data_IF_842956715646
#
_entry.id   IF_842956715646
#
_cell.length_a   1.000
_cell.length_b   1.000
_cell.length_c   1.000
_cell.angle_alpha   90.00
_cell.angle_beta   90.00
_cell.angle_gamma   90.00
#
_symmetry.space_group_name_H-M   'P 1'
#
loop_
_entity.id
_entity.type
_entity.pdbx_description
1 polymer ?
#
# COMPACT_ATOMS: atom_id res chain seq x y z
N UNK A 1 -61.59 -25.21 -12.34
CA UNK A 1 -62.20 -23.45 -12.40
C UNK A 1 -60.95 -23.02 -13.52
N UNK A 2 -61.27 -22.34 -14.68
CA UNK A 2 -60.31 -21.06 -15.34
C UNK A 2 -59.16 -20.50 -14.79
N UNK A 3 -58.18 -19.75 -15.09
CA UNK A 3 -57.60 -19.84 -16.73
C UNK A 3 -56.32 -19.29 -16.29
N UNK A 4 -55.74 -19.14 -17.72
CA UNK A 4 -55.43 -19.24 -19.08
C UNK A 4 -54.17 -19.35 -19.27
N UNK A 5 -53.68 -19.93 -20.95
CA UNK A 5 -53.05 -19.58 -22.00
C UNK A 5 -52.00 -17.83 -22.05
N UNK A 6 -51.09 -17.63 -22.74
CA UNK A 6 -50.81 -16.90 -23.21
C UNK A 6 -49.30 -16.61 -24.29
N UNK A 7 -49.23 -16.39 -25.33
CA UNK A 7 -48.30 -17.17 -25.72
C UNK A 7 -47.70 -15.16 -26.80
N UNK A 8 -46.38 -14.65 -26.79
CA UNK A 8 -46.10 -13.82 -26.67
C UNK A 8 -45.36 -13.52 -28.18
N UNK A 9 -46.12 -13.10 -28.99
CA UNK A 9 -45.33 -13.30 -30.66
C UNK A 9 -44.83 -11.58 -30.46
N UNK A 10 -43.35 -11.80 -30.88
CA UNK A 10 -42.74 -10.60 -31.51
C UNK A 10 -42.20 -10.10 -32.34
N UNK A 11 -42.85 -8.98 -33.17
CA UNK A 11 -42.75 -8.56 -34.71
C UNK A 11 -41.26 -7.61 -35.05
N UNK A 12 -40.99 -7.56 -36.15
CA UNK A 12 -40.09 -6.70 -36.42
C UNK A 12 -40.30 -5.13 -36.65
N UNK A 13 -39.87 -4.20 -36.50
CA UNK A 13 -39.91 -2.45 -36.39
C UNK A 13 -39.24 -2.52 -38.10
N UNK A 14 -40.97 -2.15 -38.66
CA UNK A 14 -40.29 -1.43 -39.95
C UNK A 14 -40.30 0.42 -39.78
N UNK A 15 -39.48 0.87 -40.47
CA UNK A 15 -39.24 2.54 -40.45
C UNK A 15 -39.49 3.35 -41.82
N UNK A 16 -39.65 4.44 -41.85
CA UNK A 16 -40.66 4.73 -43.13
C UNK A 16 -39.61 6.16 -44.10
N UNK A 17 -40.49 6.04 -45.30
CA UNK A 17 -40.06 7.44 -46.11
C UNK A 17 -40.38 7.41 -47.36
N UNK A 18 -41.14 8.58 -47.91
CA UNK A 18 -41.28 10.12 -47.49
C UNK A 18 -41.52 10.35 -48.79
N UNK A 19 -42.79 11.27 -49.39
CA UNK A 19 -43.10 12.63 -50.16
C UNK A 19 -43.42 11.73 -51.93
N UNK A 20 -43.83 12.43 -52.57
CA UNK A 20 -44.64 13.50 -52.47
C UNK A 20 -46.05 13.36 -53.74
N UNK A 21 -46.39 14.41 -54.12
CA UNK A 21 -47.86 14.64 -54.48
C UNK A 21 -47.94 14.83 -56.04
N UNK A 22 -48.96 14.43 -56.80
CA UNK A 22 -49.57 16.02 -57.33
C UNK A 22 -50.30 15.37 -59.14
N UNK A 23 -51.29 15.93 -58.79
CA UNK A 23 -52.25 16.06 -59.95
C UNK A 23 -52.18 14.80 -60.96
N UNK A 24 -53.61 14.71 -61.25
CA UNK A 24 -54.14 14.58 -62.80
C UNK A 24 -54.53 15.41 -63.53
N UNK A 25 -54.63 15.62 -64.98
CA UNK A 25 -56.25 15.60 -65.52
C UNK A 25 -56.18 14.45 -66.91
N UNK A 26 -57.50 14.63 -67.33
CA UNK A 26 -58.11 13.36 -68.29
C UNK A 26 -58.22 14.04 -70.01
N UNK A 27 -58.25 12.79 -70.51
CA UNK A 27 -59.37 13.45 -71.93
C UNK A 27 -58.70 12.82 -73.34
N UNK A 28 -59.14 11.51 -74.02
CA UNK A 28 -59.09 11.14 -75.62
C UNK A 28 -58.22 12.30 -76.29
N UNK A 29 -57.95 11.34 -77.63
CA UNK A 29 -58.06 11.01 -78.54
C UNK A 29 -57.32 10.65 -79.53
N UNK A 30 -57.67 9.74 -81.07
CA UNK A 30 -56.84 8.89 -81.50
C UNK A 30 -56.04 9.43 -82.96
N UNK A 31 -55.02 8.58 -82.85
CA UNK A 31 -54.17 8.85 -84.29
C UNK A 31 -53.47 7.54 -84.35
N UNK A 32 -53.11 6.96 -85.84
CA UNK A 32 -52.84 5.79 -86.09
C UNK A 32 -51.30 5.51 -85.50
N UNK A 33 -51.09 4.41 -85.65
CA UNK A 33 -49.71 3.74 -85.46
C UNK A 33 -48.43 3.70 -86.24
N UNK A 34 -47.51 4.74 -85.77
CA UNK A 34 -46.07 4.74 -86.96
C UNK A 34 -45.53 3.19 -86.65
N UNK A 35 -44.92 2.28 -87.54
CA UNK A 35 -44.59 1.16 -87.81
C UNK A 35 -43.12 1.82 -86.95
N UNK A 36 -42.68 0.39 -86.05
CA UNK A 36 -41.45 0.56 -85.15
C UNK A 36 -39.79 0.89 -85.85
N UNK A 37 -39.44 1.74 -85.32
CA UNK A 37 -37.91 1.83 -86.26
C UNK A 37 -36.92 1.93 -84.60
N UNK A 38 -36.12 1.11 -85.81
CA UNK A 38 -34.63 0.91 -85.15
C UNK A 38 -34.25 0.65 -83.31
N UNK A 39 -34.80 1.34 -82.59
CA UNK A 39 -34.34 1.36 -81.77
C UNK A 39 -34.78 -0.39 -80.08
N UNK A 40 -35.45 -1.27 -81.25
CA UNK A 40 -36.00 -2.74 -80.50
C UNK A 40 -34.11 -3.16 -80.08
N UNK A 41 -33.42 -3.38 -81.37
CA UNK A 41 -32.29 -3.52 -81.15
C UNK A 41 -31.67 -3.58 -80.37
N UNK A 42 -31.40 -2.25 -79.81
CA UNK A 42 -30.79 -1.95 -78.43
C UNK A 42 -30.93 -2.70 -77.33
N UNK A 43 -32.74 -2.20 -77.14
CA UNK A 43 -33.21 -2.80 -75.77
C UNK A 43 -33.27 -4.36 -75.78
N UNK A 44 -33.28 -4.84 -76.98
CA UNK A 44 -32.95 -6.78 -76.45
C UNK A 44 -31.32 -6.82 -76.31
N UNK A 45 -30.59 -5.79 -77.04
CA UNK A 45 -28.74 -6.48 -76.49
C UNK A 45 -29.15 -5.92 -74.80
N UNK A 46 -29.71 -4.96 -74.06
CA UNK A 46 -29.70 -4.45 -73.06
C UNK A 46 -30.39 -5.90 -72.25
N UNK A 47 -31.41 -5.89 -72.82
CA UNK A 47 -31.88 -7.11 -72.23
C UNK A 47 -30.95 -8.53 -72.12
N UNK A 48 -30.31 -8.82 -73.11
CA UNK A 48 -29.37 -10.16 -73.30
C UNK A 48 -28.57 -9.39 -72.16
N UNK A 49 -27.64 -8.43 -71.96
CA UNK A 49 -26.67 -8.14 -70.92
C UNK A 49 -27.28 -8.04 -69.67
N UNK A 50 -28.38 -7.54 -69.49
CA UNK A 50 -28.76 -7.99 -68.11
C UNK A 50 -29.37 -9.41 -67.76
N UNK A 51 -29.52 -10.12 -68.59
CA UNK A 51 -29.84 -11.45 -68.27
C UNK A 51 -28.70 -12.20 -68.02
N UNK A 52 -27.71 -11.78 -68.99
CA UNK A 52 -26.42 -12.48 -68.76
C UNK A 52 -25.98 -12.28 -67.36
N UNK A 53 -25.91 -10.74 -66.85
CA UNK A 53 -25.57 -10.41 -65.16
C UNK A 53 -26.34 -11.06 -64.90
N UNK A 54 -27.15 -11.58 -64.61
CA UNK A 54 -28.08 -11.84 -63.73
C UNK A 54 -27.84 -13.67 -63.66
N UNK A 55 -27.46 -14.24 -64.32
CA UNK A 55 -27.25 -15.73 -64.29
C UNK A 55 -25.71 -15.72 -63.94
N UNK A 56 -24.93 -14.93 -64.28
CA UNK A 56 -23.59 -14.64 -63.25
C UNK A 56 -23.60 -14.25 -62.09
N UNK A 57 -24.52 -13.78 -61.46
CA UNK A 57 -24.76 -13.04 -60.26
C UNK A 57 -25.63 -14.79 -59.42
N UNK A 58 -26.33 -15.08 -60.33
CA UNK A 58 -27.03 -16.35 -59.55
C UNK A 58 -25.90 -17.60 -59.60
N UNK A 59 -24.78 -17.93 -60.30
CA UNK A 59 -24.01 -18.63 -60.82
C UNK A 59 -22.71 -18.24 -59.30
N UNK A 60 -22.42 -16.65 -59.32
CA UNK A 60 -21.78 -16.55 -57.89
C UNK A 60 -22.71 -16.66 -56.16
N UNK A 61 -23.62 -16.42 -56.70
CA UNK A 61 -24.20 -17.08 -55.59
C UNK A 61 -24.44 -18.59 -55.24
N UNK A 62 -24.09 -19.42 -56.07
CA UNK A 62 -24.35 -20.95 -55.85
C UNK A 62 -22.54 -21.19 -55.39
N UNK A 63 -22.05 -20.50 -55.91
CA UNK A 63 -20.89 -21.27 -55.70
C UNK A 63 -20.43 -20.20 -53.90
N UNK A 64 -20.63 -19.58 -53.81
CA UNK A 64 -20.52 -18.93 -52.25
C UNK A 64 -21.42 -19.97 -51.52
N UNK A 65 -22.68 -20.39 -51.67
CA UNK A 65 -23.28 -20.85 -50.84
C UNK A 65 -22.80 -22.59 -50.46
N UNK A 66 -22.29 -23.00 -51.89
CA UNK A 66 -20.99 -24.16 -51.80
C UNK A 66 -20.04 -24.04 -50.61
N UNK A 67 -19.00 -23.21 -50.93
CA UNK A 67 -18.27 -22.45 -49.54
C UNK A 67 -18.86 -22.85 -48.70
N UNK A 68 -20.04 -22.11 -48.28
CA UNK A 68 -21.05 -22.41 -47.19
C UNK A 68 -20.82 -23.82 -46.37
N UNK A 69 -21.58 -23.96 -47.47
CA UNK A 69 -21.91 -25.94 -46.82
C UNK A 69 -20.40 -26.58 -46.78
N UNK A 70 -19.23 -26.80 -47.13
CA UNK A 70 -17.87 -27.02 -46.98
C UNK A 70 -17.44 -26.32 -46.00
N UNK A 71 -17.20 -24.81 -45.52
CA UNK A 71 -17.07 -24.69 -44.45
C UNK A 71 -17.49 -25.10 -43.13
N UNK A 72 -19.29 -25.43 -43.07
CA UNK A 72 -20.16 -26.18 -41.95
C UNK A 72 -19.43 -27.63 -42.04
N UNK A 73 -18.93 -28.12 -43.05
CA UNK A 73 -19.07 -29.61 -43.33
C UNK A 73 -17.23 -29.71 -42.60
N UNK A 74 -16.73 -28.86 -42.91
CA UNK A 74 -14.89 -28.68 -42.09
C UNK A 74 -15.31 -28.55 -40.44
N UNK A 75 -16.26 -28.13 -40.25
CA UNK A 75 -16.91 -27.45 -38.94
C UNK A 75 -17.24 -28.46 -38.43
N UNK A 76 -18.06 -29.48 -38.80
CA UNK A 76 -18.60 -30.78 -38.31
C UNK A 76 -17.34 -31.49 -38.07
N UNK A 77 -16.86 -32.12 -39.17
CA UNK A 77 -15.89 -32.59 -39.21
C UNK A 77 -14.74 -32.54 -37.95
N UNK A 78 -14.03 -31.07 -37.83
CA UNK A 78 -13.45 -30.71 -36.80
C UNK A 78 -14.29 -30.83 -35.40
N UNK A 79 -15.56 -30.99 -35.21
CA UNK A 79 -15.78 -31.12 -34.12
C UNK A 79 -16.27 -32.61 -33.68
N UNK A 80 -16.47 -33.30 -34.69
CA UNK A 80 -16.26 -34.84 -34.28
C UNK A 80 -15.16 -35.46 -34.69
N UNK A 81 -14.30 -34.86 -34.84
CA UNK A 81 -12.20 -34.91 -34.59
C UNK A 81 -12.17 -35.12 -32.77
N UNK A 82 -12.01 -36.12 -32.38
CA UNK A 82 -11.62 -36.25 -31.17
C UNK A 82 -10.72 -35.40 -30.72
N UNK A 83 -10.90 -34.14 -29.96
CA UNK A 83 -9.73 -33.88 -29.06
C UNK A 83 -9.29 -33.97 -27.91
N UNK A 84 -7.95 -35.06 -27.85
CA UNK A 84 -7.35 -35.95 -27.37
C UNK A 84 -7.13 -35.17 -25.75
N UNK A 85 -7.54 -33.95 -25.41
CA UNK A 85 -7.04 -33.51 -24.24
C UNK A 85 -8.22 -33.09 -23.38
N UNK A 86 -9.31 -32.60 -23.68
CA UNK A 86 -10.98 -33.06 -23.21
C UNK A 86 -11.56 -33.98 -22.62
N UNK A 87 -11.51 -34.10 -21.68
CA UNK A 87 -12.53 -35.35 -20.77
C UNK A 87 -13.79 -34.39 -20.52
N UNK A 88 -14.56 -34.91 -21.27
CA UNK A 88 -15.84 -34.36 -21.36
C UNK A 88 -16.85 -35.41 -20.07
N UNK A 89 -16.82 -34.84 -19.13
CA UNK A 89 -17.49 -35.12 -18.24
C UNK A 89 -18.78 -33.98 -18.23
N UNK A 90 -20.01 -34.76 -18.69
CA UNK A 90 -21.85 -34.12 -19.00
C UNK A 90 -22.04 -34.03 -17.45
N UNK A 91 -21.68 -33.62 -16.46
CA UNK A 91 -22.26 -33.57 -15.50
C UNK A 91 -22.14 -31.46 -15.55
N UNK A 92 -22.84 -30.49 -15.13
CA UNK A 92 -22.86 -29.62 -15.46
C UNK A 92 -22.90 -28.57 -13.98
N UNK A 93 -21.87 -29.29 -13.15
CA UNK A 93 -21.32 -28.77 -11.60
C UNK A 93 -20.82 -27.36 -11.87
N UNK A 94 -21.22 -26.52 -11.33
CA UNK A 94 -20.31 -25.32 -11.30
C UNK A 94 -19.60 -25.21 -9.84
N UNK A 95 -17.96 -24.86 -10.53
CA UNK A 95 -16.84 -25.28 -9.52
C UNK A 95 -17.36 -23.82 -8.08
N UNK A 96 -17.01 -24.78 -7.25
CA UNK A 96 -17.31 -24.41 -5.84
C UNK A 96 -16.61 -23.17 -5.58
N UNK A 97 -15.30 -23.32 -5.69
CA UNK A 97 -14.23 -22.32 -5.55
C UNK A 97 -12.76 -22.62 -6.54
N UNK A 98 -12.10 -21.50 -6.67
CA UNK A 98 -11.12 -21.45 -6.94
C UNK A 98 -9.53 -21.81 -6.22
N UNK A 99 -8.69 -22.61 -6.38
CA UNK A 99 -8.16 -22.70 -5.11
C UNK A 99 -6.64 -22.21 -5.70
N UNK A 100 -6.28 -22.56 -6.57
CA UNK A 100 -4.83 -22.12 -7.20
C UNK A 100 -4.97 -21.01 -8.79
N UNK A 101 -4.14 -20.18 -8.71
CA UNK A 101 -3.93 -20.00 -9.65
C UNK A 101 -2.37 -19.25 -10.22
N UNK A 102 -2.05 -20.10 -11.64
CA UNK A 102 -0.56 -20.17 -12.20
C UNK A 102 -0.77 -19.57 -13.43
N UNK A 103 0.04 -18.58 -13.75
CA UNK A 103 0.37 -17.54 -14.84
C UNK A 103 1.56 -19.01 -15.88
N UNK A 104 1.40 -18.94 -16.87
CA UNK A 104 2.67 -19.47 -17.60
C UNK A 104 3.70 -19.19 -17.77
N UNK A 105 3.68 -17.32 -17.89
CA UNK A 105 4.87 -16.67 -17.46
C UNK A 105 5.21 -16.51 -16.21
N UNK A 106 4.73 -17.53 -15.19
CA UNK A 106 5.73 -17.73 -13.94
C UNK A 106 6.00 -19.01 -13.67
N UNK A 107 6.06 -20.03 -14.80
CA UNK A 107 6.54 -21.62 -15.28
C UNK A 107 7.62 -20.97 -16.90
N UNK A 108 8.22 -19.58 -16.95
CA UNK A 108 8.99 -19.74 -18.10
C UNK A 108 8.86 -19.87 -19.58
N UNK A 109 6.89 -20.29 -19.43
CA UNK A 109 6.79 -20.18 -21.01
C UNK A 109 6.56 -18.92 -22.08
N UNK A 110 6.15 -19.34 -23.19
CA UNK A 110 6.78 -18.29 -24.13
C UNK A 110 4.97 -17.83 -24.59
N UNK A 111 4.45 -18.90 -24.00
CA UNK A 111 2.57 -18.79 -23.88
C UNK A 111 1.73 -17.86 -22.97
N UNK A 112 0.91 -17.24 -23.49
CA UNK A 112 0.35 -16.41 -22.41
C UNK A 112 -0.92 -16.94 -21.81
N UNK A 113 -0.69 -18.10 -21.14
CA UNK A 113 -2.16 -18.94 -20.70
C UNK A 113 -1.91 -18.50 -19.10
N UNK A 114 -3.23 -19.45 -18.67
CA UNK A 114 -2.93 -18.84 -17.34
C UNK A 114 -3.88 -20.70 -17.07
N UNK A 115 -3.38 -21.02 -15.76
CA UNK A 115 -4.23 -22.36 -15.05
C UNK A 115 -4.51 -22.24 -13.91
N UNK A 116 -6.24 -22.52 -13.67
CA UNK A 116 -6.95 -22.11 -12.55
C UNK A 116 -6.62 -24.36 -11.77
N UNK A 117 -6.48 -24.28 -10.20
CA UNK A 117 -7.09 -25.43 -9.96
C UNK A 117 -8.59 -24.90 -9.27
N UNK A 118 -9.52 -26.03 -9.54
CA UNK A 118 -10.72 -25.98 -9.37
C UNK A 118 -11.35 -26.80 -8.95
N UNK A 119 -12.32 -26.47 -7.91
CA UNK A 119 -13.12 -27.66 -6.61
C UNK A 119 -14.40 -27.05 -7.12
N UNK A 120 -14.49 -29.10 -7.52
CA UNK A 120 -15.98 -29.23 -7.67
C UNK A 120 -16.65 -29.62 -6.28
N UNK A 121 -17.76 -30.41 -6.45
CA UNK A 121 -18.39 -31.49 -5.26
C UNK A 121 -17.58 -32.29 -4.81
N UNK A 122 -16.83 -33.42 -6.06
CA UNK A 122 -16.56 -34.63 -5.71
C UNK A 122 -15.12 -34.60 -6.35
N UNK A 123 -14.37 -33.65 -6.96
CA UNK A 123 -13.25 -33.57 -7.90
C UNK A 123 -12.39 -32.31 -7.76
N UNK A 124 -10.93 -32.32 -8.03
CA UNK A 124 -10.21 -31.09 -7.97
C UNK A 124 -9.82 -30.87 -9.65
N UNK A 125 -9.82 -29.44 -10.35
CA UNK A 125 -9.65 -30.29 -11.75
C UNK A 125 -8.86 -28.64 -11.87
N UNK A 126 -7.58 -29.03 -13.10
CA UNK A 126 -6.76 -27.83 -13.68
C UNK A 126 -7.27 -27.64 -15.35
N UNK A 127 -7.98 -26.44 -15.21
CA UNK A 127 -8.11 -25.90 -16.53
C UNK A 127 -7.55 -24.63 -16.91
N UNK A 128 -6.86 -24.63 -18.03
CA UNK A 128 -6.30 -23.81 -18.84
C UNK A 128 -7.19 -22.62 -19.81
N UNK A 129 -6.62 -21.57 -19.46
CA UNK A 129 -6.88 -20.17 -19.90
C UNK A 129 -6.23 -19.98 -20.84
N UNK A 130 -6.56 -19.68 -22.49
CA UNK A 130 -5.74 -19.00 -23.15
C UNK A 130 -5.28 -17.73 -23.22
N UNK A 131 -6.28 -16.72 -22.23
CA UNK A 131 -6.05 -15.17 -21.64
C UNK A 131 -6.64 -15.26 -20.20
N UNK A 132 -6.22 -13.46 -20.25
CA UNK A 132 -6.92 -12.99 -18.78
C UNK A 132 -8.71 -12.84 -19.06
N UNK A 133 -8.62 -12.24 -20.30
CA UNK A 133 -10.19 -12.17 -20.46
C UNK A 133 -11.26 -13.48 -20.34
N UNK A 134 -10.37 -14.40 -21.26
CA UNK A 134 -11.25 -15.74 -21.09
C UNK A 134 -11.42 -16.33 -19.35
N UNK A 135 -10.77 -16.00 -19.19
CA UNK A 135 -10.36 -16.84 -17.38
C UNK A 135 -11.71 -15.16 -16.81
N UNK A 136 -11.68 -14.55 -17.06
CA UNK A 136 -12.91 -13.09 -16.62
C UNK A 136 -13.72 -13.60 -16.75
N UNK A 137 -14.42 -13.71 -18.12
CA UNK A 137 -15.53 -14.16 -18.79
C UNK A 137 -16.38 -15.64 -17.98
N UNK A 138 -15.08 -16.60 -17.83
CA UNK A 138 -15.50 -18.01 -17.21
C UNK A 138 -15.99 -17.65 -16.04
N UNK A 139 -15.22 -16.72 -15.01
CA UNK A 139 -16.22 -16.43 -13.83
C UNK A 139 -16.92 -15.75 -13.73
N UNK A 140 -17.46 -14.77 -14.87
CA UNK A 140 -18.91 -13.96 -15.18
C UNK A 140 -20.30 -15.05 -15.77
N UNK A 141 -19.71 -16.54 -16.50
CA UNK A 141 -20.52 -16.89 -16.97
C UNK A 141 -21.29 -18.14 -16.32
N UNK A 142 -20.39 -18.66 -15.57
CA UNK A 142 -21.20 -19.74 -14.84
C UNK A 142 -21.38 -19.54 -13.07
N UNK A 143 -22.41 -18.44 -13.21
CA UNK A 143 -23.01 -17.76 -11.68
C UNK A 143 -23.79 -18.92 -11.25
N UNK A 144 -23.55 -20.09 -10.78
CA UNK A 144 -23.88 -21.09 -9.95
C UNK A 144 -23.84 -20.64 -8.56
N UNK A 145 -24.74 -19.20 -8.37
CA UNK A 145 -25.36 -18.74 -7.09
C UNK A 145 -24.13 -17.86 -6.36
N UNK A 146 -23.12 -18.06 -6.69
CA UNK A 146 -21.71 -16.97 -6.11
C UNK A 146 -20.67 -16.45 -7.02
N UNK A 147 -20.59 -15.36 -7.29
CA UNK A 147 -18.84 -14.86 -8.05
C UNK A 147 -17.53 -15.82 -7.74
N UNK A 148 -17.20 -16.59 -8.68
CA UNK A 148 -16.25 -17.14 -8.12
C UNK A 148 -14.22 -16.59 -7.98
N UNK A 149 -14.35 -16.49 -6.70
CA UNK A 149 -13.27 -15.64 -6.18
C UNK A 149 -12.02 -16.29 -6.95
N UNK A 150 -11.15 -15.34 -7.59
CA UNK A 150 -10.19 -16.10 -8.07
C UNK A 150 -8.89 -15.73 -7.14
N UNK A 151 -7.77 -16.53 -6.50
CA UNK A 151 -6.36 -16.20 -6.12
C UNK A 151 -6.03 -15.18 -6.73
N UNK A 152 -4.90 -14.59 -6.00
CA UNK A 152 -4.15 -13.81 -7.16
C UNK A 152 -2.78 -14.51 -7.55
N UNK A 153 -2.68 -14.04 -8.64
CA UNK A 153 -1.55 -15.00 -9.35
C UNK A 153 -0.32 -15.58 -8.70
N UNK A 154 0.13 -16.95 -8.27
CA UNK A 154 1.11 -17.32 -7.84
C UNK A 154 2.44 -16.52 -8.17
N UNK A 155 3.30 -16.45 -7.08
CA UNK A 155 4.93 -15.52 -7.20
C UNK A 155 5.07 -16.00 -8.39
N UNK A 156 5.97 -15.69 -9.65
CA UNK A 156 7.08 -16.29 -10.35
C UNK A 156 8.10 -17.08 -9.83
N UNK A 157 8.66 -18.37 -10.41
CA UNK A 157 9.89 -19.03 -9.67
C UNK A 157 11.37 -18.03 -9.50
N UNK A 158 10.84 -16.73 -10.55
CA UNK A 158 12.12 -15.90 -10.33
C UNK A 158 12.27 -15.04 -9.07
N UNK A 159 10.53 -14.54 -9.20
CA UNK A 159 10.35 -13.72 -7.73
C UNK A 159 10.72 -14.51 -6.69
N UNK A 160 10.43 -15.89 -6.71
CA UNK A 160 10.15 -16.55 -5.95
C UNK A 160 11.68 -16.98 -5.07
N UNK A 161 12.71 -17.24 -5.88
CA UNK A 161 14.16 -17.00 -6.01
C UNK A 161 15.03 -15.81 -5.28
N UNK A 162 13.94 -14.34 -5.73
CA UNK A 162 14.62 -13.06 -5.63
C UNK A 162 14.21 -13.04 -3.82
N UNK A 163 12.25 -13.63 -3.57
CA UNK A 163 12.58 -13.63 -2.32
C UNK A 163 13.38 -14.36 -1.36
N UNK A 164 13.67 -15.39 -1.50
CA UNK A 164 14.37 -16.13 -0.68
C UNK A 164 15.70 -15.79 -0.84
N UNK A 165 16.55 -15.28 -1.69
CA UNK A 165 17.54 -14.68 -1.45
C UNK A 165 17.55 -13.43 -0.69
N UNK A 166 17.00 -12.45 -0.73
CA UNK A 166 15.94 -11.63 -0.21
C UNK A 166 16.47 -11.78 1.37
N UNK A 167 15.69 -12.76 1.76
CA UNK A 167 15.28 -13.45 3.00
C UNK A 167 16.68 -13.89 3.95
N UNK A 168 17.53 -14.89 2.81
CA UNK A 168 18.77 -15.00 3.43
C UNK A 168 19.89 -14.08 3.41
N UNK A 169 19.62 -12.69 2.79
CA UNK A 169 20.31 -11.72 3.08
C UNK A 169 19.94 -10.92 4.45
N UNK A 170 18.72 -10.95 4.55
CA UNK A 170 18.17 -10.49 5.63
C UNK A 170 18.48 -11.40 7.17
N UNK A 171 18.27 -12.52 6.91
CA UNK A 171 19.17 -13.34 7.98
C UNK A 171 20.89 -13.67 8.58
N UNK A 172 21.28 -13.49 7.34
CA UNK A 172 22.99 -13.24 7.50
C UNK A 172 23.22 -11.98 7.85
N UNK A 173 22.29 -10.84 7.61
CA UNK A 173 22.51 -9.41 8.17
C UNK A 173 22.20 -9.73 9.72
N UNK A 174 21.16 -10.34 9.91
CA UNK A 174 20.82 -10.32 11.30
C UNK A 174 21.19 -10.79 12.30
N UNK A 175 21.99 -11.96 11.55
CA UNK A 175 23.20 -12.89 12.18
C UNK A 175 24.38 -12.17 12.72
N UNK A 176 24.67 -11.57 11.71
CA UNK A 176 25.88 -10.36 12.57
C UNK A 176 25.42 -9.40 13.05
N UNK A 177 24.66 -8.79 13.19
CA UNK A 177 24.32 -7.54 13.89
C UNK A 177 24.16 -8.05 15.73
N UNK A 178 23.89 -9.74 15.68
CA UNK A 178 23.33 -9.95 17.00
C UNK A 178 24.75 -10.34 17.61
N UNK A 179 25.84 -11.27 16.32
CA UNK A 179 27.03 -11.56 16.84
C UNK A 179 27.65 -10.23 17.40
N UNK A 180 28.00 -8.93 16.81
CA UNK A 180 28.17 -7.23 17.10
C UNK A 180 27.56 -7.04 18.38
N UNK A 181 26.28 -7.27 18.08
CA UNK A 181 25.63 -6.78 19.59
C UNK A 181 25.70 -7.27 21.08
N UNK A 182 26.31 -8.83 20.70
CA UNK A 182 27.19 -9.58 21.70
C UNK A 182 28.19 -9.10 22.21
N UNK A 183 29.00 -8.63 21.49
CA UNK A 183 30.28 -8.04 21.69
C UNK A 183 30.59 -7.22 21.94
N UNK A 184 29.60 -6.24 21.72
CA UNK A 184 29.20 -4.98 22.50
C UNK A 184 28.79 -4.60 23.71
N UNK A 185 28.19 -5.72 24.07
CA UNK A 185 27.11 -6.00 25.26
C UNK A 185 28.41 -6.54 26.21
N UNK A 186 29.30 -7.44 26.06
CA UNK A 186 30.41 -8.00 27.14
C UNK A 186 31.67 -7.27 26.75
N UNK A 187 31.48 -5.82 25.98
CA UNK A 187 32.24 -4.74 26.35
C UNK A 187 31.83 -3.90 26.98
N UNK A 188 30.65 -3.32 27.08
CA UNK A 188 29.99 -2.47 27.56
C UNK A 188 30.16 -2.96 29.64
N UNK A 189 29.72 -4.44 29.26
CA UNK A 189 29.99 -5.49 31.20
C UNK A 189 31.21 -5.59 31.59
N UNK A 190 32.17 -5.60 30.95
CA UNK A 190 33.67 -5.50 30.88
C UNK A 190 33.96 -4.17 31.78
N UNK A 191 33.51 -3.54 30.53
CA UNK A 191 33.57 -1.43 31.17
C UNK A 191 33.25 -1.54 32.48
N UNK A 192 32.14 -1.46 32.87
CA UNK A 192 30.99 -1.60 34.39
C UNK A 192 32.20 -2.56 35.33
N UNK A 193 32.09 -3.38 35.08
CA UNK A 193 33.10 -4.41 36.07
C UNK A 193 34.27 -3.63 36.34
N UNK A 194 34.89 -2.85 35.13
CA UNK A 194 36.20 -2.57 35.49
C UNK A 194 35.85 -1.05 36.23
N UNK A 195 34.65 -0.72 35.56
CA UNK A 195 34.84 0.62 36.78
C UNK A 195 33.88 0.63 38.13
N UNK A 196 33.26 -0.36 38.15
CA UNK A 196 33.48 -0.79 39.76
C UNK A 196 34.09 -1.46 40.42
N UNK A 197 35.42 -1.66 39.79
CA UNK A 197 36.28 -2.18 40.78
C UNK A 197 37.38 -1.13 40.86
N UNK A 198 37.10 -0.17 40.17
CA UNK A 198 37.57 1.37 40.32
C UNK A 198 37.51 1.81 41.45
N UNK A 199 36.28 2.24 41.19
CA UNK A 199 35.60 2.86 42.35
C UNK A 199 35.38 1.30 43.77
N UNK A 200 35.51 0.73 43.82
CA UNK A 200 35.35 -0.08 45.08
C UNK A 200 36.81 -0.28 45.50
N UNK A 201 37.92 0.02 44.87
CA UNK A 201 39.35 -0.14 45.17
C UNK A 201 40.10 1.45 45.90
N UNK A 202 39.22 2.18 44.93
CA UNK A 202 38.58 3.79 45.34
C UNK A 202 38.11 4.17 47.06
N UNK A 203 37.52 3.28 47.11
CA UNK A 203 36.38 3.10 48.64
C UNK A 203 37.58 2.92 49.55
N UNK A 204 38.19 1.46 49.05
CA UNK A 204 39.23 0.81 50.29
C UNK A 204 40.67 1.84 50.53
N UNK A 205 41.26 2.82 49.33
CA UNK A 205 41.79 3.46 49.92
C UNK A 205 41.31 4.10 51.04
N UNK A 206 40.08 4.94 50.69
CA UNK A 206 39.62 6.20 51.31
C UNK A 206 39.23 5.97 52.61
N UNK A 207 38.71 4.39 52.64
CA UNK A 207 38.28 3.66 54.53
C UNK A 207 39.90 3.20 54.96
N UNK A 208 41.36 3.02 54.03
CA UNK A 208 42.88 2.76 55.05
C UNK A 208 42.87 4.40 55.51
N UNK A 209 43.15 5.18 54.24
CA UNK A 209 43.65 6.33 54.94
C UNK A 209 42.58 7.60 56.20
N UNK A 210 41.48 7.12 56.22
CA UNK A 210 40.71 7.65 57.56
C UNK A 210 40.76 6.29 58.69
N UNK A 211 41.37 5.91 58.83
CA UNK A 211 42.24 5.24 60.34
C UNK A 211 43.08 6.24 61.38
N UNK A 212 42.30 6.76 61.59
CA UNK A 212 43.03 7.77 62.57
C UNK A 212 43.85 6.87 63.66
N UNK A 213 44.89 7.74 64.01
CA UNK A 213 46.21 6.93 65.06
C UNK A 213 45.38 7.26 66.34
N UNK A 214 45.08 6.27 67.67
CA UNK A 214 44.58 5.95 68.75
C UNK A 214 45.29 7.41 69.44
N UNK A 215 44.95 8.63 68.92
CA UNK A 215 45.21 9.81 70.17
C UNK A 215 44.49 10.03 71.21
N UNK A 216 44.38 9.48 72.51
CA UNK A 216 43.19 10.31 73.69
C UNK A 216 43.26 11.38 73.22
N UNK A 217 41.71 12.09 73.30
CA UNK A 217 41.17 12.84 72.82
C UNK A 217 40.11 13.59 73.53
N UNK A 218 40.35 13.60 75.02
CA UNK A 218 39.14 13.63 75.88
C UNK A 218 38.56 15.29 76.20
N UNK A 219 39.08 16.13 75.58
CA UNK A 219 38.61 17.87 75.79
C UNK A 219 37.95 18.16 74.76
N UNK A 220 37.65 17.55 73.58
CA UNK A 220 37.03 17.93 72.01
C UNK A 220 35.36 17.57 71.90
N UNK A 221 34.74 17.72 73.08
CA UNK A 221 33.16 16.86 73.50
C UNK A 221 32.47 17.85 72.83
N UNK A 222 32.59 18.95 72.82
CA UNK A 222 31.51 20.04 72.62
C UNK A 222 31.66 20.34 70.92
N UNK A 223 32.53 20.15 70.78
CA UNK A 223 32.85 20.91 69.28
C UNK A 223 32.34 19.26 67.79
N UNK A 224 32.88 18.53 68.59
CA UNK A 224 31.97 17.45 67.68
C UNK A 224 30.64 17.12 68.11
N UNK A 225 30.18 17.25 68.91
CA UNK A 225 28.83 17.32 69.30
C UNK A 225 27.97 18.25 68.29
N UNK A 226 28.67 18.99 68.41
CA UNK A 226 27.35 19.80 67.44
C UNK A 226 27.69 19.47 66.02
N UNK A 227 28.94 18.95 65.75
CA UNK A 227 28.55 18.92 64.32
C UNK A 227 28.22 17.68 63.60
N UNK A 228 28.18 16.38 64.58
CA UNK A 228 27.08 15.53 64.74
C UNK A 228 25.78 15.89 64.72
N UNK A 229 25.23 16.76 65.33
CA UNK A 229 24.40 17.34 65.93
C UNK A 229 23.39 17.68 64.21
N UNK A 230 24.45 18.79 63.21
CA UNK A 230 23.90 19.28 62.14
C UNK A 230 24.04 18.55 61.01
N UNK A 231 25.60 17.03 61.43
CA UNK A 231 25.01 16.02 60.41
C UNK A 231 24.11 15.00 60.27
N UNK A 232 23.67 14.61 61.65
CA UNK A 232 22.03 14.16 61.95
C UNK A 232 21.44 15.10 61.30
N UNK A 233 21.23 16.20 61.12
CA UNK A 233 20.17 17.20 61.02
C UNK A 233 20.18 17.11 59.06
N UNK A 234 21.38 17.04 58.70
CA UNK A 234 21.40 17.11 57.07
C UNK A 234 20.84 15.58 57.02
N UNK A 235 21.52 14.88 57.45
CA UNK A 235 20.81 13.23 56.88
C UNK A 235 19.32 12.98 57.44
N UNK A 236 18.90 13.62 58.34
CA UNK A 236 17.10 13.43 58.83
C UNK A 236 16.41 14.08 57.88
N UNK A 237 17.04 15.66 57.27
CA UNK A 237 16.48 16.09 56.10
C UNK A 237 16.58 15.32 54.61
N UNK A 238 17.67 14.58 54.38
CA UNK A 238 18.21 14.03 53.04
C UNK A 238 17.18 12.53 52.98
N UNK A 239 17.01 12.01 54.47
CA UNK A 239 15.77 10.65 54.37
C UNK A 239 14.40 11.39 54.18
N UNK A 240 14.00 12.26 54.57
CA UNK A 240 12.34 13.10 53.99
C UNK A 240 12.33 13.47 52.95
N UNK A 241 13.31 13.66 52.03
CA UNK A 241 13.90 14.28 50.64
C UNK A 241 13.41 12.68 50.00
N UNK A 242 14.35 11.65 50.58
CA UNK A 242 14.06 10.66 49.65
C UNK A 242 12.89 9.99 49.70
N UNK A 243 12.09 9.85 51.21
CA UNK A 243 10.57 9.61 51.42
C UNK A 243 9.97 10.43 50.40
N UNK A 244 9.83 11.54 50.48
CA UNK A 244 9.43 12.04 49.61
C UNK A 244 9.44 12.00 48.15
N UNK A 245 10.43 11.74 47.55
CA UNK A 245 10.77 11.24 46.54
C UNK A 245 10.27 9.71 45.68
N UNK A 246 10.73 8.83 47.08
CA UNK A 246 10.10 7.77 46.99
C UNK A 246 8.46 7.77 47.05
N UNK A 247 7.58 8.32 47.59
CA UNK A 247 6.40 8.26 47.61
C UNK A 247 5.70 8.74 46.57
N UNK A 248 6.48 9.66 45.81
CA UNK A 248 5.85 10.35 44.66
C UNK A 248 6.55 9.25 43.49
N UNK A 249 7.59 8.83 43.55
CA UNK A 249 7.82 8.04 42.44
C UNK A 249 7.06 6.51 42.17
N UNK A 250 6.00 5.98 43.76
CA UNK A 250 5.35 5.01 44.01
C UNK A 250 3.78 5.65 43.44
N UNK A 251 3.70 6.98 43.46
CA UNK A 251 2.27 7.56 43.16
C UNK A 251 2.28 7.54 41.02
N UNK A 252 3.78 7.59 40.57
CA UNK A 252 3.77 7.69 38.96
C UNK A 252 3.88 6.47 38.52
N UNK A 253 4.42 5.56 39.58
CA UNK A 253 4.48 3.98 39.11
C UNK A 253 3.16 3.24 38.91
N UNK A 254 1.99 4.06 40.12
CA UNK A 254 0.63 3.73 39.95
C UNK A 254 -0.33 4.47 38.83
N UNK A 255 0.12 5.34 38.79
CA UNK A 255 -0.18 5.86 37.29
C UNK A 255 -0.14 5.39 36.44
N UNK A 256 1.71 4.88 36.13
CA UNK A 256 2.05 4.12 34.67
C UNK A 256 0.99 3.07 34.61
N UNK A 257 0.86 1.91 35.72
CA UNK A 257 0.04 0.86 35.92
C UNK A 257 -1.31 1.07 35.62
N UNK A 258 -2.05 2.00 35.85
CA UNK A 258 -3.30 2.67 35.32
C UNK A 258 -3.55 2.49 33.95
N UNK A 259 -2.41 3.48 33.68
CA UNK A 259 -2.59 3.85 31.89
C UNK A 259 -2.44 2.57 31.54
N UNK A 260 -1.30 1.73 31.48
CA UNK A 260 -1.01 0.12 31.34
C UNK A 260 -2.34 -0.54 31.40
N UNK A 261 -3.13 -0.61 31.84
CA UNK A 261 -4.21 -1.37 32.41
C UNK A 261 -5.52 -0.70 31.41
N UNK A 262 -5.49 0.94 31.27
CA UNK A 262 -6.34 1.10 30.00
C UNK A 262 -6.21 0.99 29.02
N UNK A 263 -4.79 0.96 28.64
CA UNK A 263 -4.17 0.52 27.50
C UNK A 263 -4.41 -1.13 27.01
N UNK A 264 -4.24 -1.66 27.93
CA UNK A 264 -4.48 -3.05 27.04
C UNK A 264 -6.15 -3.41 27.43
N UNK A 265 -6.88 -2.96 28.41
CA UNK A 265 -8.52 -2.83 27.94
C UNK A 265 -8.77 -2.70 26.63
N UNK A 266 -8.21 -1.06 25.92
CA UNK A 266 -8.45 -0.79 24.67
C UNK A 266 -8.26 -1.50 23.26
N UNK A 267 -7.08 -2.56 23.70
CA UNK A 267 -6.50 -3.25 22.52
C UNK A 267 -7.69 -4.53 22.96
N UNK A 268 -7.87 -4.71 23.72
CA UNK A 268 -8.99 -5.85 24.11
C UNK A 268 -10.14 -5.62 23.20
N UNK A 269 -10.91 -4.56 23.85
CA UNK A 269 -12.24 -4.05 22.94
C UNK A 269 -12.02 -3.84 21.52
N UNK A 270 -10.41 -3.55 20.91
CA UNK A 270 -10.69 -3.04 19.42
C UNK A 270 -10.03 -4.35 18.77
N UNK A 271 -9.76 -5.51 19.66
CA UNK A 271 -9.40 -7.12 18.73
C UNK A 271 -10.93 -7.47 18.95
N UNK A 272 -11.76 -7.57 19.80
CA UNK A 272 -13.39 -7.82 19.82
C UNK A 272 -13.94 -7.47 18.85
N UNK A 273 -13.97 -5.86 18.57
CA UNK A 273 -14.79 -5.14 17.76
C UNK A 273 -14.33 -5.95 16.09
N UNK A 274 -12.86 -6.35 16.28
CA UNK A 274 -12.49 -6.73 14.88
C UNK A 274 -12.98 -8.03 14.55
N UNK A 275 -12.91 -9.11 15.65
CA UNK A 275 -13.50 -10.01 15.76
C UNK A 275 -15.10 -10.22 15.10
N UNK A 276 -15.52 -9.28 15.55
CA UNK A 276 -17.26 -8.80 15.49
C UNK A 276 -17.18 -8.55 13.86
N UNK A 277 -16.80 -7.92 13.70
CA UNK A 277 -16.25 -7.35 12.30
C UNK A 277 -16.18 -8.33 11.15
N UNK A 278 -15.15 -9.19 11.93
CA UNK A 278 -14.69 -10.50 10.99
C UNK A 278 -15.74 -11.50 10.83
N UNK A 279 -16.52 -11.82 11.88
CA UNK A 279 -17.36 -12.72 12.20
C UNK A 279 -19.13 -12.13 11.18
N UNK A 280 -19.27 -10.75 11.06
CA UNK A 280 -20.34 -10.35 10.63
C UNK A 280 -20.02 -10.12 8.81
N UNK A 281 -18.63 -9.85 8.80
CA UNK A 281 -18.24 -10.20 7.14
C UNK A 281 -18.09 -11.77 6.94
N UNK A 282 -18.30 -12.91 7.03
CA UNK A 282 -18.50 -14.39 7.60
C UNK A 282 -19.50 -14.48 7.25
N UNK A 283 -20.58 -13.64 7.52
CA UNK A 283 -22.04 -14.31 7.92
C UNK A 283 -22.87 -13.42 7.23
N UNK A 284 -22.37 -12.74 5.94
CA UNK A 284 -23.26 -12.33 4.68
C UNK A 284 -24.44 -11.17 5.30
N UNK A 285 -23.95 -10.52 6.41
CA UNK A 285 -24.52 -9.68 7.22
C UNK A 285 -24.97 -8.50 6.03
N UNK A 286 -26.16 -7.77 5.80
CA UNK A 286 -26.98 -6.55 4.93
C UNK A 286 -25.41 -5.54 5.07
N UNK A 287 -25.29 -4.97 3.93
CA UNK A 287 -24.61 -3.84 3.48
C UNK A 287 -24.37 -2.58 4.41
N UNK A 288 -25.70 -2.13 5.05
CA UNK A 288 -26.02 -0.92 6.02
C UNK A 288 -25.12 -1.11 7.05
N UNK A 289 -25.44 -2.43 7.92
CA UNK A 289 -24.70 -2.28 9.59
C UNK A 289 -23.16 -2.73 9.30
N UNK A 290 -22.77 -3.22 8.36
CA UNK A 290 -21.01 -3.17 8.44
C UNK A 290 -20.99 -1.47 7.96
N UNK A 291 -21.68 -0.72 7.32
CA UNK A 291 -21.48 0.31 6.83
C UNK A 291 -21.73 1.52 7.99
N UNK A 292 -22.15 1.33 8.79
CA UNK A 292 -21.95 2.15 10.00
C UNK A 292 -21.13 1.52 10.62
N UNK A 293 -21.04 0.20 10.87
CA UNK A 293 -19.64 -0.34 11.88
C UNK A 293 -18.39 0.32 11.28
N UNK A 294 -18.20 0.38 9.52
CA UNK A 294 -16.89 1.04 9.70
C UNK A 294 -17.05 2.39 9.52
N UNK A 295 -18.08 3.17 9.79
CA UNK A 295 -17.75 4.58 9.69
C UNK A 295 -17.33 4.43 11.19
N UNK A 296 -17.85 3.99 12.62
CA UNK A 296 -17.35 4.33 13.41
C UNK A 296 -16.17 3.79 14.00
N UNK A 297 -15.55 3.13 13.34
CA UNK A 297 -14.20 2.56 13.82
C UNK A 297 -13.41 3.52 12.87
N UNK A 298 -13.63 4.02 11.90
CA UNK A 298 -12.80 4.95 11.06
C UNK A 298 -13.49 6.34 11.64
N UNK A 299 -13.96 6.89 13.06
CA UNK A 299 -14.11 7.72 13.86
C UNK A 299 -13.52 7.72 14.89
N UNK A 300 -13.50 6.11 15.16
CA UNK A 300 -12.15 5.72 16.53
C UNK A 300 -10.70 5.99 15.87
N UNK A 301 -9.92 5.50 14.78
CA UNK A 301 -9.28 5.89 13.94
C UNK A 301 -8.62 7.53 14.42
N UNK A 302 -9.77 8.42 13.80
CA UNK A 302 -9.42 9.77 13.81
C UNK A 302 -9.20 10.37 15.47
N UNK A 303 -10.51 9.64 16.48
CA UNK A 303 -10.06 9.84 17.40
C UNK A 303 -8.78 9.68 18.07
N UNK A 304 -8.49 8.45 18.11
CA UNK A 304 -7.44 8.50 18.55
C UNK A 304 -6.06 8.73 18.16
N UNK A 305 -5.90 8.83 16.40
CA UNK A 305 -4.55 9.98 16.23
C UNK A 305 -5.04 10.96 17.07
N UNK A 306 -5.93 12.02 17.11
CA UNK A 306 -6.17 13.28 17.52
C UNK A 306 -5.84 13.14 19.10
N UNK A 307 -5.75 12.36 19.84
CA UNK A 307 -5.04 11.76 21.36
C UNK A 307 -4.13 11.56 21.23
N UNK A 308 -3.59 11.04 19.88
CA UNK A 308 -1.83 10.71 20.23
C UNK A 308 -1.45 12.43 20.01
N UNK A 309 -1.90 12.69 19.06
CA UNK A 309 -1.44 14.25 19.00
C UNK A 309 -1.54 15.28 20.24
N UNK A 310 -2.59 14.95 20.63
CA UNK A 310 -2.77 16.06 21.89
C UNK A 310 -1.91 15.06 23.21
N UNK A 311 -1.45 13.63 23.55
CA UNK A 311 -0.64 13.88 24.34
C UNK A 311 0.64 14.15 24.09
N UNK A 312 1.27 13.68 22.98
CA UNK A 312 2.41 14.50 22.19
C UNK A 312 2.77 15.62 22.43
N UNK A 313 1.68 16.75 22.19
CA UNK A 313 1.40 17.79 22.89
C UNK A 313 1.14 18.38 24.04
N UNK A 314 1.14 17.68 24.93
CA UNK A 314 1.12 18.07 26.38
C UNK A 314 2.53 17.17 27.21
N UNK A 315 2.89 16.17 26.58
CA UNK A 315 4.84 15.91 26.64
C UNK A 315 5.39 17.05 26.07
N UNK A 316 5.25 17.51 25.05
CA UNK A 316 6.28 18.89 24.83
C UNK A 316 6.10 20.09 25.68
N UNK A 317 4.39 20.19 25.83
CA UNK A 317 4.19 21.39 27.15
C UNK A 317 5.14 21.11 28.33
N UNK A 318 5.10 19.58 28.40
CA UNK A 318 5.53 19.32 29.42
C UNK A 318 7.42 19.24 29.73
N UNK A 319 7.74 18.70 28.77
CA UNK A 319 9.36 19.11 28.43
C UNK A 319 9.51 20.88 28.35
N UNK A 320 8.77 21.70 28.16
CA UNK A 320 9.08 23.18 27.78
C UNK A 320 8.92 23.88 29.45
N UNK A 321 7.79 22.99 30.58
CA UNK A 321 7.68 23.58 31.66
C UNK A 321 9.16 23.30 32.18
N UNK A 322 9.52 22.05 32.13
CA UNK A 322 10.90 21.68 33.24
C UNK A 322 11.74 21.71 32.64
N UNK A 323 12.05 22.09 31.20
CA UNK A 323 13.63 22.78 31.06
C UNK A 323 13.39 24.58 31.39
N UNK A 324 12.10 25.15 31.75
CA UNK A 324 11.89 26.36 32.06
C UNK A 324 12.07 26.13 33.87
N UNK A 325 12.09 25.03 34.37
CA UNK A 325 12.62 25.00 35.81
C UNK A 325 13.89 24.59 36.02
N UNK A 326 14.70 23.57 35.22
CA UNK A 326 16.39 23.71 35.42
C UNK A 326 17.07 24.58 34.81
N UNK A 327 17.20 25.49 34.50
CA UNK A 327 17.54 26.83 34.09
C UNK A 327 18.42 27.30 35.48
N UNK A 328 18.74 27.02 36.53
CA UNK A 328 19.14 28.05 37.50
C UNK A 328 20.62 26.68 38.03
N UNK A 329 20.27 25.77 37.65
CA UNK A 329 21.13 24.75 38.50
C UNK A 329 22.40 24.27 37.47
N UNK A 330 23.61 24.57 37.12
CA UNK A 330 25.06 24.43 37.07
C UNK A 330 24.65 23.32 35.77
N UNK A 331 25.68 23.63 34.42
CA UNK A 331 25.86 23.00 32.98
C UNK A 331 26.13 21.60 33.46
N UNK A 332 25.71 20.98 32.20
CA UNK A 332 26.36 19.54 31.61
C UNK A 332 26.00 19.26 30.86
N UNK A 333 26.73 19.06 29.35
CA UNK A 333 26.61 18.94 28.25
C UNK A 333 25.81 17.60 27.27
N UNK A 334 25.38 17.57 26.23
CA UNK A 334 24.11 16.88 25.60
C UNK A 334 24.66 15.27 25.95
N UNK A 335 24.15 14.04 25.93
CA UNK A 335 24.07 13.09 25.69
C UNK A 335 22.43 11.98 25.56
N UNK A 336 22.40 11.70 24.28
CA UNK A 336 21.90 10.51 24.30
C UNK A 336 20.88 9.68 25.42
N UNK A 337 19.73 9.83 24.75
CA UNK A 337 18.36 9.27 25.83
C UNK A 337 17.09 8.45 24.53
N UNK A 338 17.98 8.29 23.12
CA UNK A 338 16.93 8.14 22.29
C UNK A 338 17.15 6.59 21.62
N UNK A 339 17.81 5.71 22.40
CA UNK A 339 17.97 4.59 21.63
C UNK A 339 17.92 3.14 22.74
N UNK A 340 16.41 3.48 23.30
CA UNK A 340 16.22 2.39 23.81
C UNK A 340 14.75 1.73 23.84
N UNK A 341 14.12 1.58 22.45
CA UNK A 341 12.33 1.98 22.41
C UNK A 341 11.93 1.35 21.47
N UNK A 342 12.75 0.54 20.57
CA UNK A 342 12.04 -0.58 18.72
C UNK A 342 12.55 -1.98 19.25
N UNK A 343 12.09 -3.21 19.77
CA UNK A 343 12.41 -4.33 19.78
C UNK A 343 11.24 -5.20 19.69
N UNK A 344 9.60 -4.67 19.68
CA UNK A 344 8.72 -5.44 19.78
C UNK A 344 7.55 -5.69 18.06
N UNK A 345 8.19 -4.71 17.35
CA UNK A 345 7.27 -4.56 16.43
C UNK A 345 7.21 -5.26 14.93
N UNK A 346 7.78 -6.70 15.42
CA UNK A 346 8.23 -7.24 14.04
C UNK A 346 6.85 -7.67 13.13
N UNK A 347 5.50 -7.91 13.97
CA UNK A 347 4.48 -8.80 12.79
C UNK A 347 3.08 -7.49 12.18
N UNK A 348 3.67 -6.22 12.50
CA UNK A 348 3.07 -4.83 12.04
C UNK A 348 3.42 -4.18 10.66
N UNK A 349 4.41 -4.94 10.14
CA UNK A 349 5.00 -4.11 8.94
C UNK A 349 5.15 -4.14 7.85
N UNK A 350 3.74 -4.64 7.34
CA UNK A 350 2.88 -4.63 6.38
C UNK A 350 1.53 -3.52 5.98
N UNK A 351 1.32 -2.52 6.69
CA UNK A 351 0.47 -1.63 6.71
C UNK A 351 1.01 -0.20 7.03
N UNK A 352 2.27 0.19 7.28
CA UNK A 352 2.60 1.75 7.82
C UNK A 352 3.40 1.79 6.79
N UNK A 353 3.44 1.67 5.14
CA UNK A 353 4.27 2.32 4.36
C UNK A 353 3.53 3.97 3.93
N UNK A 354 2.88 4.34 4.23
CA UNK A 354 1.58 5.45 3.78
C UNK A 354 2.34 6.44 5.18
N UNK A 355 2.15 6.46 6.29
CA UNK A 355 2.50 7.04 7.55
C UNK A 355 4.27 8.05 7.27
N UNK A 356 5.06 7.25 7.06
CA UNK A 356 6.17 7.25 7.07
C UNK A 356 6.54 8.68 6.01
N UNK A 357 5.71 8.36 4.94
CA UNK A 357 6.18 9.89 3.93
C UNK A 357 6.08 10.43 4.28
N UNK A 358 4.43 11.33 5.45
CA UNK A 358 4.50 12.11 5.73
C UNK A 358 5.17 13.24 6.89
N UNK A 359 5.92 12.04 8.05
CA UNK A 359 7.14 12.91 8.46
C UNK A 359 8.30 12.73 7.79
N UNK A 360 8.79 11.95 7.01
CA UNK A 360 9.87 11.70 6.48
C UNK A 360 9.72 13.81 5.48
N UNK A 361 8.40 14.14 4.67
CA UNK A 361 8.24 15.22 4.02
C UNK A 361 8.35 16.42 5.42
N UNK A 362 8.16 16.13 6.45
CA UNK A 362 7.96 17.58 7.36
C UNK A 362 9.34 17.81 7.41
N UNK A 363 10.30 16.87 7.91
CA UNK A 363 12.01 16.44 8.01
C UNK A 363 12.32 17.31 6.36
N UNK A 364 12.28 16.67 5.90
CA UNK A 364 12.67 17.17 4.12
C UNK A 364 12.51 18.98 4.18
N UNK A 365 11.19 19.03 4.60
CA UNK A 365 10.24 20.61 4.14
C UNK A 365 11.75 21.23 5.41
N UNK A 366 11.85 21.08 6.51
CA UNK A 366 12.26 22.49 7.30
C UNK A 366 14.19 21.36 7.68
N UNK A 367 14.81 20.56 6.38
CA UNK A 367 15.70 20.97 6.13
C UNK A 367 15.86 21.55 4.59
N UNK A 368 14.93 21.91 4.20
CA UNK A 368 15.33 22.67 2.65
C UNK A 368 14.67 23.84 3.27
N UNK A 369 13.91 24.40 4.41
CA UNK A 369 13.83 25.60 4.90
C UNK A 369 15.27 26.70 5.37
N UNK A 370 15.95 25.54 5.91
CA UNK A 370 17.17 25.94 6.57
C UNK A 370 18.23 25.73 5.27
N UNK A 371 18.47 25.43 4.83
CA UNK A 371 19.22 24.83 3.47
C UNK A 371 19.01 26.46 2.62
N UNK A 372 18.14 26.86 2.13
CA UNK A 372 16.97 28.32 1.34
C UNK A 372 17.63 29.23 1.74
N UNK A 373 17.46 29.49 3.53
CA UNK A 373 17.84 30.34 4.54
C UNK A 373 19.46 30.42 4.30
N UNK A 374 20.13 29.79 4.53
CA UNK A 374 22.01 29.71 4.15
C UNK A 374 22.08 29.83 3.29
N UNK A 375 21.73 29.51 1.88
CA UNK A 375 21.38 30.03 0.81
C UNK A 375 21.25 31.65 0.05
N UNK A 376 20.44 32.20 0.93
CA UNK A 376 19.79 33.37 0.56
C UNK A 376 21.35 34.31 1.15
N UNK A 377 21.46 34.13 2.80
CA UNK A 377 22.30 34.64 3.63
C UNK A 377 23.79 35.14 3.61
N UNK A 378 24.07 33.56 2.43
CA UNK A 378 25.61 33.21 2.44
C UNK A 378 25.72 34.61 1.25
N UNK A 379 27.32 34.58 1.71
CA UNK A 379 28.08 35.77 0.33
C UNK A 379 28.81 35.14 -0.90
N UNK A 380 29.08 33.50 0.39
CA UNK A 380 30.45 32.67 -0.42
C UNK A 380 29.99 31.79 -1.76
N UNK A 381 30.00 32.12 -3.07
CA UNK A 381 29.90 31.54 -4.01
C UNK A 381 30.06 30.05 -4.32
N UNK A 382 31.18 29.32 -3.82
CA UNK A 382 31.32 28.36 -3.23
C UNK A 382 30.41 27.10 -2.86
N UNK A 383 29.97 28.33 -1.41
CA UNK A 383 29.20 27.76 -0.39
C UNK A 383 27.25 27.91 -1.09
N UNK A 384 26.82 28.65 -2.04
CA UNK A 384 25.76 28.45 -2.52
C UNK A 384 26.21 27.71 -3.53
N UNK A 385 26.98 27.15 -4.31
CA UNK A 385 26.63 26.09 -5.28
C UNK A 385 27.00 24.98 -4.64
N UNK A 386 27.29 24.52 -3.48
CA UNK A 386 26.90 23.68 -2.49
C UNK A 386 25.61 22.98 -2.09
N UNK A 387 24.97 24.53 -2.14
CA UNK A 387 23.71 24.29 -0.87
C UNK A 387 22.75 24.04 -2.58
N UNK A 388 22.89 24.65 -3.63
CA UNK A 388 22.06 24.50 -4.88
C UNK A 388 22.08 23.26 -5.09
N UNK A 389 23.33 22.25 -5.34
CA UNK A 389 23.42 21.05 -5.56
C UNK A 389 22.60 19.87 -4.67
N UNK A 390 22.65 20.60 -3.23
CA UNK A 390 21.27 20.09 -2.26
C UNK A 390 20.05 20.20 -2.32
N UNK A 391 20.24 21.33 -2.65
CA UNK A 391 18.24 21.94 -3.37
C UNK A 391 17.84 21.06 -4.10
N UNK A 392 18.61 20.67 -5.15
CA UNK A 392 18.42 20.48 -6.68
C UNK A 392 17.92 18.95 -6.22
N UNK A 393 18.78 18.39 -5.49
CA UNK A 393 18.99 16.91 -5.42
C UNK A 393 17.48 16.93 -3.99
N UNK A 394 17.36 17.13 -3.29
CA UNK A 394 15.61 17.21 -2.50
C UNK A 394 14.82 17.42 -2.99
N UNK A 395 14.70 18.64 -3.89
CA UNK A 395 13.48 18.71 -4.73
C UNK A 395 13.49 18.03 -6.19
N UNK A 396 14.08 16.65 -6.40
CA UNK A 396 14.53 16.23 -7.29
C UNK A 396 14.02 16.73 -9.19
N UNK A 397 14.79 17.72 -9.22
CA UNK A 397 14.77 18.25 -10.33
C UNK A 397 14.55 17.47 -11.16
N UNK A 398 13.99 17.75 -12.30
CA UNK A 398 14.55 16.72 -13.89
C UNK A 398 16.25 17.43 -14.05
N UNK A 399 16.42 16.71 -15.36
CA UNK A 399 17.59 17.03 -15.92
C UNK A 399 17.84 18.26 -16.77
N UNK A 400 16.09 18.74 -17.49
CA UNK A 400 16.45 19.65 -18.23
C UNK A 400 15.94 21.06 -17.23
N UNK A 401 15.35 20.72 -15.87
CA UNK A 401 15.51 21.86 -14.98
C UNK A 401 17.00 22.32 -14.56
N UNK A 402 17.91 20.96 -14.67
CA UNK A 402 19.42 21.38 -14.05
C UNK A 402 19.86 22.40 -14.88
N UNK A 403 19.81 21.46 -16.01
CA UNK A 403 20.55 22.37 -17.37
C UNK A 403 20.21 24.19 -17.15
N UNK A 404 18.77 23.92 -17.49
CA UNK A 404 18.04 25.43 -17.29
C UNK A 404 18.80 26.21 -16.29
N UNK A 405 18.83 26.14 -14.79
CA UNK A 405 19.90 26.46 -13.86
C UNK A 405 21.29 26.97 -14.05
N UNK A 406 22.18 26.12 -14.66
CA UNK A 406 23.33 25.89 -15.26
C UNK A 406 23.70 26.57 -16.37
N UNK A 407 22.40 26.86 -17.38
CA UNK A 407 22.39 27.96 -18.71
C UNK A 407 22.66 29.19 -17.75
N UNK A 408 21.38 29.66 -16.84
CA UNK A 408 21.35 30.83 -16.43
C UNK A 408 22.13 31.51 -15.32
N UNK A 409 23.06 30.87 -14.58
CA UNK A 409 24.05 30.95 -14.45
C UNK A 409 25.24 31.15 -14.99
N UNK A 410 25.19 30.57 -16.43
CA UNK A 410 26.74 30.98 -17.45
C UNK A 410 26.01 32.64 -18.14
N UNK A 411 25.13 32.60 -17.95
CA UNK A 411 24.53 34.04 -18.61
C UNK A 411 24.43 34.99 -17.67
N UNK A 412 25.33 34.76 -16.10
CA UNK A 412 24.87 35.89 -15.04
C UNK A 412 26.55 36.15 -14.56
N UNK A 413 26.98 36.51 -15.63
CA UNK A 413 28.60 36.93 -15.25
C UNK A 413 28.45 38.20 -14.69
N UNK A 414 29.01 38.74 -13.50
CA UNK A 414 29.91 40.20 -13.23
C UNK A 414 28.52 41.16 -13.21
N UNK A 415 27.45 41.50 -13.16
CA UNK A 415 26.63 42.94 -13.20
C UNK A 415 25.75 43.25 -11.85
N UNK A 416 26.11 43.10 -10.88
CA UNK A 416 25.31 43.84 -9.84
C UNK A 416 26.39 43.55 -8.51
N UNK A 417 27.33 44.72 -8.76
CA UNK A 417 27.96 45.37 -7.47
C UNK A 417 27.36 46.61 -7.86
N UNK A 418 27.38 47.56 -6.78
CA UNK A 418 26.26 48.67 -6.89
C UNK A 418 24.61 48.10 -7.12
N UNK A 419 24.01 48.10 -5.71
CA UNK A 419 23.02 49.36 -5.29
C UNK A 419 23.15 48.90 -3.68
N UNK A 420 22.92 49.90 -2.74
CA UNK A 420 22.63 49.79 -0.98
C UNK A 420 21.63 49.03 -0.74
#
# INVERSE_FOLDING_TARGET
MSSSASAGNLLLPTTPNGTASSSSPDVRAAAAPPKPRADGGKMQQLLALARERLREQQNELAAREATIAELREALEASSKAPSAAQTTTDVSEAPRRALCHVSEKSLGLSEKGRWLLLEFEEALEWRRFESEARLHDFVRRDPGSEPLEVPEPAMTIDDARDVREKAEQEVAKIADDFRKYRVQAEIQRKQREALHREETARREVLATADKPPETNNNNNSKSASAREAEDRKKLQSRVEELEAENEKLSTDAALAAQWKSRYDAAVDDRDRLQAQVRKLRSAGADSSEYAALARDHDELKREFKNYRAQALKALRAQELTNAGSTASSSGGGPRALDALGDRGASQARRRERTTRTADDSVAKLQYLKNLMLNYLGSSEAKAKEHMERAIVTVLAFSPDEKARIDQAKKATPASTSTFF
#
